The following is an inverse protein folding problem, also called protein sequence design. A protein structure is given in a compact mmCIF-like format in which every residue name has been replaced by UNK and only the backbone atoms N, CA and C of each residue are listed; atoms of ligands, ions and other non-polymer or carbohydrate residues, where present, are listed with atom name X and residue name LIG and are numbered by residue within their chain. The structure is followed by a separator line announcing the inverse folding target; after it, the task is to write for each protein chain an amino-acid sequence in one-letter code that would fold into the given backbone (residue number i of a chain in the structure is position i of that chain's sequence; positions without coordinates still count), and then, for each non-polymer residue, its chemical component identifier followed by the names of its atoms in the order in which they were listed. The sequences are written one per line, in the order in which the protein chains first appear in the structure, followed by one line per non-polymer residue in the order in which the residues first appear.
data_IF_086973496233
#
_entry.id   IF_086973496233
#
_cell.length_a   1.000
_cell.length_b   1.000
_cell.length_c   1.000
_cell.angle_alpha   90.00
_cell.angle_beta   90.00
_cell.angle_gamma   90.00
#
_symmetry.space_group_name_H-M   'P 1'
#
loop_
_entity.id
_entity.type
_entity.pdbx_description
1 polymer ?
#
# COMPACT_ATOMS: atom_id res chain seq x y z
N UNK A 1 2.39 -1.44 -1.05
CA UNK A 1 2.85 0.03 -0.88
C UNK A 1 2.60 0.76 0.24
N UNK A 2 3.28 2.19 0.45
CA UNK A 2 2.89 3.01 1.64
C UNK A 2 1.18 3.20 2.21
N UNK A 3 0.64 3.08 3.15
CA UNK A 3 -0.92 3.10 3.62
C UNK A 3 -0.71 4.26 3.94
N UNK A 4 -1.67 5.12 3.84
CA UNK A 4 -1.96 6.64 4.77
C UNK A 4 -2.90 6.62 5.80
N UNK A 5 -2.99 6.77 6.88
CA UNK A 5 -4.04 6.83 7.63
C UNK A 5 -3.99 8.38 8.58
N UNK A 6 -5.15 8.74 9.26
CA UNK A 6 -5.81 9.70 9.90
C UNK A 6 -4.71 9.77 11.56
N UNK A 7 -4.18 10.65 11.71
CA UNK A 7 -3.56 10.52 12.96
C UNK A 7 -4.52 10.72 14.00
N UNK A 8 -5.55 12.04 13.76
CA UNK A 8 -6.94 11.77 14.66
C UNK A 8 -8.40 11.92 13.69
N UNK A 9 -9.03 10.71 14.52
CA UNK A 9 -10.22 10.83 13.40
C UNK A 9 -11.69 11.42 14.67
N UNK A 10 -11.64 11.82 15.53
CA UNK A 10 -12.35 12.68 16.41
C UNK A 10 -13.06 13.56 15.34
N UNK A 11 -12.91 14.35 14.32
CA UNK A 11 -13.59 15.41 13.16
C UNK A 11 -13.87 14.58 12.26
N UNK A 12 -13.18 14.30 11.31
CA UNK A 12 -13.11 13.63 10.40
C UNK A 12 -12.33 12.30 10.33
N UNK A 13 -12.31 11.19 8.93
CA UNK A 13 -11.84 10.42 8.91
C UNK A 13 -11.93 10.29 7.14
N UNK A 14 -10.91 10.46 6.86
CA UNK A 14 -10.44 9.63 4.90
C UNK A 14 -9.71 8.07 5.07
N UNK A 15 -8.89 7.94 5.79
CA UNK A 15 -8.25 6.40 5.81
C UNK A 15 -8.41 6.04 7.36
N UNK A 16 -8.03 4.57 7.46
CA UNK A 16 -8.47 3.85 9.06
C UNK A 16 -6.65 3.19 8.66
N UNK A 17 -6.38 2.92 10.04
CA UNK A 17 -5.44 1.83 9.96
C UNK A 17 -5.48 1.12 9.10
N UNK A 18 -4.29 0.60 8.61
CA UNK A 18 -4.72 -0.43 7.46
C UNK A 18 -3.28 -0.80 7.04
N UNK A 19 -2.96 -2.05 6.57
CA UNK A 19 -1.78 -2.45 5.58
C UNK A 19 -2.13 -3.43 5.03
N UNK A 20 -1.71 -4.29 4.28
CA UNK A 20 -1.72 -5.67 3.33
C UNK A 20 -0.53 -6.16 3.26
N UNK A 21 -0.34 -7.31 3.68
CA UNK A 21 1.43 -8.15 3.72
C UNK A 21 0.73 -9.72 2.69
N UNK A 22 1.49 -9.65 1.83
CA UNK A 22 1.60 -10.81 0.84
C UNK A 22 2.61 -11.31 1.10
N UNK A 23 2.65 -13.12 1.24
CA UNK A 23 3.86 -14.30 0.87
C UNK A 23 3.38 -14.96 -0.19
N UNK A 24 4.59 -15.28 -0.96
CA UNK A 24 5.04 -16.76 -1.71
C UNK A 24 6.04 -17.67 -0.91
N UNK A 25 5.37 -18.96 -0.72
CA UNK A 25 6.37 -19.73 -0.40
C UNK A 25 7.11 -20.84 -1.16
N UNK A 26 8.62 -20.69 -1.64
CA UNK A 26 9.06 -21.33 -2.90
C UNK A 26 9.92 -22.50 -2.01
N UNK A 27 9.06 -23.80 -2.37
CA UNK A 27 9.99 -25.20 -2.06
C UNK A 27 11.62 -25.18 -3.33
N UNK A 28 12.65 -25.30 -2.65
CA UNK A 28 13.54 -25.49 -3.13
C UNK A 28 14.37 -26.76 -3.16
N UNK A 29 14.08 -27.65 -2.43
CA UNK A 29 14.53 -29.02 -2.33
C UNK A 29 14.39 -29.96 -2.86
N UNK A 30 14.05 -30.07 -3.74
CA UNK A 30 13.86 -30.37 -5.26
C UNK A 30 14.54 -29.44 -6.35
N UNK A 31 14.74 -30.28 -7.36
CA UNK A 31 15.44 -29.68 -8.50
C UNK A 31 14.64 -28.46 -9.36
N UNK A 32 13.46 -28.59 -9.41
CA UNK A 32 12.86 -27.56 -10.21
C UNK A 32 11.97 -27.32 -8.45
N UNK A 33 11.97 -25.27 -9.39
CA UNK A 33 11.29 -24.50 -8.11
C UNK A 33 9.83 -24.92 -8.00
N UNK A 34 8.97 -25.09 -6.83
CA UNK A 34 7.24 -25.09 -6.59
C UNK A 34 6.97 -24.14 -5.65
N UNK A 35 6.25 -23.56 -5.78
CA UNK A 35 5.09 -22.56 -4.85
C UNK A 35 4.29 -23.27 -4.26
N UNK A 36 4.37 -23.20 -3.14
CA UNK A 36 3.43 -23.87 -2.23
C UNK A 36 2.40 -23.28 -1.66
N UNK A 37 1.77 -23.96 -1.68
CA UNK A 37 0.46 -23.46 -0.74
C UNK A 37 -0.81 -24.27 -0.11
N UNK A 38 -0.15 -25.45 0.20
CA UNK A 38 -0.73 -26.28 0.80
C UNK A 38 0.32 -26.61 1.84
N UNK A 39 -0.04 -27.85 2.92
CA UNK A 39 0.48 -28.55 3.90
C UNK A 39 1.71 -27.44 4.96
N UNK A 40 1.53 -26.11 4.84
CA UNK A 40 2.20 -25.07 5.44
C UNK A 40 1.48 -23.93 6.21
N UNK A 41 1.57 -23.45 7.15
CA UNK A 41 1.42 -22.44 7.76
C UNK A 41 2.43 -20.75 7.75
N UNK A 42 1.24 -20.28 7.26
CA UNK A 42 2.42 -18.87 7.12
C UNK A 42 2.19 -17.78 8.02
N UNK A 43 3.13 -17.15 9.20
CA UNK A 43 2.59 -16.52 10.13
C UNK A 43 3.62 -14.89 9.71
N UNK A 44 3.05 -14.07 10.43
CA UNK A 44 3.72 -12.72 10.52
C UNK A 44 3.60 -12.01 12.01
N UNK A 45 4.56 -11.24 11.98
CA UNK A 45 4.95 -10.36 13.41
C UNK A 45 5.47 -8.94 12.95
N UNK A 46 5.14 -7.62 13.66
CA UNK A 46 5.42 -6.76 13.44
C UNK A 46 6.32 -6.21 14.87
N UNK A 47 7.55 -6.66 14.98
CA UNK A 47 8.39 -6.97 16.36
C UNK A 47 8.33 -5.68 16.99
N UNK A 48 8.35 -4.33 16.30
CA UNK A 48 8.27 -2.52 16.52
C UNK A 48 7.13 -2.41 16.38
N UNK A 49 6.51 -3.12 16.81
CA UNK A 49 4.95 -2.18 16.40
C UNK A 49 3.39 -3.40 16.99
N UNK A 50 3.79 -3.69 18.29
CA UNK A 50 2.90 -4.97 18.65
C UNK A 50 1.07 -4.47 19.12
N UNK A 51 1.04 -2.96 19.38
CA UNK A 51 -0.07 -2.28 19.66
C UNK A 51 -0.15 -1.17 18.83
N UNK A 52 -1.44 -0.59 18.82
CA UNK A 52 -1.92 0.20 17.65
C UNK A 52 -2.91 1.40 18.40
N UNK A 53 -3.64 0.96 19.47
CA UNK A 53 -4.47 1.39 19.75
C UNK A 53 -4.58 2.30 20.87
N UNK A 54 -3.08 2.40 21.60
CA UNK A 54 -2.43 3.57 22.15
C UNK A 54 -1.77 4.29 21.57
N UNK A 55 -2.17 4.49 20.17
CA UNK A 55 -1.40 5.47 19.36
C UNK A 55 -2.43 6.80 18.53
N UNK A 56 -3.41 6.05 18.17
CA UNK A 56 -4.58 6.90 17.63
C UNK A 56 -5.89 6.61 18.43
N UNK A 57 -6.50 7.70 18.33
CA UNK A 57 -8.09 7.41 18.44
C UNK A 57 -9.15 6.62 17.43
N UNK A 58 -8.70 5.96 16.51
CA UNK A 58 -9.21 5.04 15.72
C UNK A 58 -10.44 4.44 16.51
N UNK A 59 -10.15 3.46 17.34
CA UNK A 59 -10.99 2.98 17.75
C UNK A 59 -12.08 3.66 18.96
N UNK A 60 -11.86 4.18 19.04
CA UNK A 60 -12.95 5.19 19.89
C UNK A 60 -14.08 5.57 19.05
N UNK A 61 -13.63 5.84 17.68
CA UNK A 61 -14.43 6.37 16.48
C UNK A 61 -15.09 5.52 15.81
N UNK A 62 -14.64 4.59 15.93
CA UNK A 62 -14.92 3.61 14.58
C UNK A 62 -16.38 3.13 14.57
N UNK A 63 -17.56 2.80 15.83
CA UNK A 63 -18.61 2.87 15.57
C UNK A 63 -19.36 4.22 15.31
N UNK A 64 -19.22 5.27 15.31
CA UNK A 64 -19.43 6.31 14.66
C UNK A 64 -18.99 6.57 13.34
N UNK A 65 -18.30 6.69 13.29
CA UNK A 65 -17.67 6.59 11.66
C UNK A 65 -17.54 5.30 10.58
N UNK A 66 -17.59 4.25 11.08
CA UNK A 66 -17.50 3.00 10.28
C UNK A 66 -19.16 2.19 10.55
N UNK A 67 -19.58 2.14 11.49
CA UNK A 67 -20.66 1.68 12.22
C UNK A 67 -20.44 0.18 12.66
N UNK A 68 -19.29 0.09 12.51
CA UNK A 68 -18.74 -1.09 13.51
C UNK A 68 -18.35 -0.89 14.77
N UNK A 69 -18.16 -1.63 15.87
CA UNK A 69 -17.36 -1.65 16.99
C UNK A 69 -16.11 -2.52 16.60
N UNK A 70 -15.04 -2.07 16.59
CA UNK A 70 -13.87 -2.49 16.49
C UNK A 70 -13.28 -2.74 17.53
N UNK A 71 -12.60 -4.40 18.50
CA UNK A 71 -11.85 -4.31 19.45
C UNK A 71 -10.23 -3.25 19.48
N UNK A 72 -10.09 -2.61 20.26
CA UNK A 72 -8.56 -2.49 20.35
C UNK A 72 -7.59 -3.30 20.01
N UNK A 73 -6.57 -2.82 19.25
CA UNK A 73 -5.64 -3.55 18.47
C UNK A 73 -6.48 -4.70 17.26
N UNK A 74 -7.28 -4.34 16.71
CA UNK A 74 -7.68 -5.01 15.54
C UNK A 74 -8.18 -4.12 14.04
N UNK A 75 -7.94 -4.18 13.42
CA UNK A 75 -8.00 -3.65 12.05
C UNK A 75 -9.07 -4.58 11.81
N UNK A 76 -9.83 -3.33 10.92
CA UNK A 76 -11.36 -3.49 9.83
C UNK A 76 -11.56 -4.52 10.01
N UNK A 77 -10.51 -5.26 9.01
CA UNK A 77 -10.79 -6.97 8.31
C UNK A 77 -10.67 -7.83 9.86
N UNK A 78 -10.32 -7.47 10.67
CA UNK A 78 -10.16 -8.44 11.86
C UNK A 78 -8.64 -8.99 12.02
N UNK A 79 -7.95 -8.30 11.44
CA UNK A 79 -6.57 -8.80 11.03
C UNK A 79 -5.95 -7.94 12.61
N UNK A 80 -4.49 -8.51 12.93
CA UNK A 80 -3.84 -7.62 13.79
C UNK A 80 -2.25 -7.52 14.22
N UNK A 81 -1.61 -6.90 14.62
CA UNK A 81 -0.06 -6.63 14.16
C UNK A 81 0.40 -8.25 14.02
N UNK A 82 0.22 -9.17 14.46
CA UNK A 82 0.84 -10.71 14.63
C UNK A 82 -0.31 -11.64 14.24
N UNK A 83 -0.22 -12.67 13.61
CA UNK A 83 -0.93 -13.57 13.17
C UNK A 83 -0.80 -15.09 12.25
N UNK A 84 -1.55 -15.20 11.70
CA UNK A 84 -1.50 -16.34 10.64
C UNK A 84 -1.62 -15.64 9.23
N UNK A 85 -1.27 -15.97 8.10
CA UNK A 85 -2.02 -15.32 6.63
C UNK A 85 -2.86 -16.26 6.51
N UNK A 86 -3.65 -15.96 5.74
CA UNK A 86 -4.99 -16.85 4.57
C UNK A 86 -4.26 -16.91 3.40
N UNK A 87 -4.44 -17.80 2.86
CA UNK A 87 -4.72 -18.01 1.54
C UNK A 87 -5.50 -17.58 0.78
N UNK A 88 -4.96 -16.88 -0.70
CA UNK A 88 -5.80 -16.04 -1.21
C UNK A 88 -6.43 -16.64 -2.38
N UNK A 89 -7.65 -16.28 -2.36
CA UNK A 89 -8.97 -17.13 -3.26
C UNK A 89 -8.06 -16.75 -4.43
N UNK A 90 -8.32 -17.64 -5.46
CA UNK A 90 -7.22 -17.99 -6.73
C UNK A 90 -6.53 -17.37 -7.14
N UNK A 91 -5.35 -17.33 -5.90
CA UNK A 91 -4.03 -17.19 -6.02
C UNK A 91 -2.73 -17.97 -5.45
N UNK A 92 -1.58 -17.72 -5.54
CA UNK A 92 -0.72 -18.79 -5.12
C UNK A 92 -0.23 -18.60 -4.26
N UNK A 93 -0.05 -17.25 -3.08
CA UNK A 93 0.59 -16.55 -2.02
C UNK A 93 -0.66 -16.76 -1.01
N UNK A 94 0.28 -15.97 0.30
CA UNK A 94 -0.54 -16.31 1.75
C UNK A 94 -0.65 -14.83 1.25
N UNK A 95 -1.88 -13.96 1.96
CA UNK A 95 -1.73 -12.77 2.59
C UNK A 95 -2.24 -12.40 3.71
N UNK A 96 -2.49 -11.55 4.51
CA UNK A 96 -3.36 -10.62 5.43
C UNK A 96 -3.87 -9.52 4.96
N UNK A 97 -5.01 -8.69 5.49
CA UNK A 97 -5.57 -7.80 4.22
C UNK A 97 -5.99 -6.91 6.03
N UNK A 98 -5.20 -5.62 6.04
CA UNK A 98 -5.83 -4.69 6.97
C UNK A 98 -5.54 -4.99 8.35
N UNK A 99 -4.79 -4.63 8.90
CA UNK A 99 -3.07 -4.94 9.73
C UNK A 99 -3.56 -3.66 10.13
N UNK A 100 -3.18 -2.84 11.31
CA UNK A 100 -3.91 -2.14 12.02
C UNK A 100 -2.49 -1.36 12.50
N UNK A 101 -1.59 -1.09 11.64
CA UNK A 101 0.02 -0.78 11.94
C UNK A 101 -0.35 0.77 11.85
N UNK A 102 0.61 1.43 12.80
CA UNK A 102 0.63 3.14 12.57
C UNK A 102 1.87 3.21 12.43
N UNK A 103 1.95 4.99 12.02
CA UNK A 103 3.28 5.01 12.00
C UNK A 103 4.38 5.35 13.38
N UNK A 104 3.84 5.03 14.45
CA UNK A 104 4.49 4.88 15.41
C UNK A 104 4.81 3.65 16.45
N UNK A 105 6.38 3.71 16.55
CA UNK A 105 7.08 2.16 16.93
C UNK A 105 6.43 2.10 18.61
N UNK A 106 6.37 0.95 19.23
CA UNK A 106 6.17 0.87 20.76
C UNK A 106 6.65 1.33 21.33
N UNK A 107 7.64 2.22 21.45
CA UNK A 107 8.44 3.50 22.11
C UNK A 107 8.49 4.47 21.99
N UNK A 108 7.18 5.11 21.16
CA UNK A 108 6.88 6.44 21.45
C UNK A 108 7.60 6.79 20.16
N UNK A 109 8.08 6.42 18.92
CA UNK A 109 8.83 6.67 17.63
C UNK A 109 8.88 6.91 16.83
N UNK A 110 8.13 7.42 15.97
CA UNK A 110 7.67 7.64 14.43
C UNK A 110 8.86 6.94 13.20
N UNK A 111 8.51 5.66 12.99
CA UNK A 111 8.76 4.70 12.33
C UNK A 111 7.56 4.28 11.12
N UNK A 112 8.45 4.92 9.75
CA UNK A 112 6.99 4.99 8.79
C UNK A 112 7.24 3.44 7.74
N UNK A 113 8.46 2.93 8.28
CA UNK A 113 8.93 1.62 7.44
C UNK A 113 9.26 0.70 8.36
N UNK A 114 7.89 0.08 9.11
CA UNK A 114 8.28 -0.95 9.86
C UNK A 114 8.47 -2.66 9.20
N UNK A 115 9.40 -2.96 9.83
CA UNK A 115 9.49 -4.18 9.16
C UNK A 115 8.83 -5.59 9.60
N UNK A 116 7.70 -6.14 9.04
CA UNK A 116 7.27 -7.53 9.31
C UNK A 116 8.33 -8.37 9.07
N UNK A 117 8.47 -9.58 10.14
CA UNK A 117 8.79 -10.99 10.06
C UNK A 117 8.01 -11.75 9.69
N UNK A 118 8.20 -12.78 8.25
CA UNK A 118 7.18 -13.51 7.63
C UNK A 118 7.37 -14.67 8.33
N UNK A 119 7.19 -15.97 8.83
CA UNK A 119 7.70 -17.18 9.00
C UNK A 119 6.57 -18.70 7.97
N UNK A 120 7.43 -19.01 7.30
CA UNK A 120 6.67 -20.09 6.69
C UNK A 120 6.88 -21.81 7.99
N UNK A 121 5.92 -22.34 7.97
CA UNK A 121 6.13 -23.56 9.04
C UNK A 121 5.43 -24.91 8.43
N UNK A 122 5.85 -26.11 8.57
CA UNK A 122 5.42 -27.43 8.20
C UNK A 122 5.59 -27.98 9.61
N UNK A 123 4.05 -28.36 9.87
CA UNK A 123 4.03 -29.45 10.94
C UNK A 123 4.60 -28.62 12.54
N UNK A 124 4.53 -27.56 12.57
CA UNK A 124 5.32 -26.76 13.74
C UNK A 124 6.78 -26.32 13.59
N UNK A 125 7.41 -27.12 12.64
CA UNK A 125 8.88 -26.64 12.38
C UNK A 125 8.96 -25.57 11.30
N UNK A 126 9.93 -24.44 11.36
CA UNK A 126 9.94 -23.56 10.52
C UNK A 126 11.21 -23.82 9.57
N UNK A 127 10.17 -23.82 8.34
CA UNK A 127 10.69 -24.08 6.98
C UNK A 127 12.09 -22.69 6.52
N UNK A 128 11.16 -21.42 6.68
CA UNK A 128 11.70 -19.92 5.95
C UNK A 128 11.54 -19.29 7.03
N UNK A 129 11.85 -17.93 6.62
CA UNK A 129 11.54 -16.51 7.05
C UNK A 129 12.24 -15.39 6.17
N UNK A 130 11.29 -14.68 6.23
CA UNK A 130 11.76 -13.17 5.21
C UNK A 130 11.59 -12.20 6.07
N UNK A 131 11.67 -10.81 5.36
CA UNK A 131 11.37 -9.83 5.90
C UNK A 131 10.86 -8.75 5.21
N UNK A 132 9.93 -7.93 5.49
CA UNK A 132 9.48 -6.95 4.55
C UNK A 132 8.55 -5.91 4.90
N UNK A 133 8.73 -4.72 4.18
CA UNK A 133 8.60 -3.84 5.17
C UNK A 133 7.05 -3.15 5.19
N UNK A 134 6.55 -2.69 6.18
CA UNK A 134 4.76 -2.63 6.00
C UNK A 134 4.58 -1.46 5.96
N UNK A 135 4.60 -0.65 4.94
CA UNK A 135 4.87 1.07 5.11
C UNK A 135 3.63 1.80 5.14
N UNK A 136 3.52 2.27 6.50
CA UNK A 136 2.47 3.71 6.81
C UNK A 136 2.86 5.10 7.23
N UNK A 137 2.20 5.74 7.31
CA UNK A 137 2.06 6.96 7.29
C UNK A 137 0.84 7.68 7.39
N UNK A 138 1.18 8.89 8.62
CA UNK A 138 -0.38 9.84 8.52
C UNK A 138 -0.06 11.39 8.19
N UNK A 139 1.43 11.32 7.37
CA UNK A 139 1.47 12.66 6.82
C UNK A 139 0.50 12.97 5.65
N UNK A 140 -0.49 13.75 5.83
CA UNK A 140 -1.32 14.07 5.05
C UNK A 140 -1.61 16.15 5.33
N UNK A 141 -0.91 16.62 4.53
CA UNK A 141 -0.64 18.17 4.11
C UNK A 141 -1.35 18.58 4.48
N UNK A 142 -2.89 18.62 4.68
CA UNK A 142 -3.91 19.40 4.85
C UNK A 142 -3.89 20.91 5.30
N UNK A 143 -3.11 21.04 6.24
CA UNK A 143 -2.88 21.65 7.38
C UNK A 143 -1.67 22.82 6.75
N UNK A 144 -1.36 22.78 5.49
CA UNK A 144 -0.50 23.60 4.33
C UNK A 144 -1.33 24.83 4.26
N UNK A 145 -2.79 24.44 3.72
CA UNK A 145 -3.72 25.37 3.50
C UNK A 145 -5.23 25.63 3.73
N UNK A 146 -4.84 24.19 4.90
CA UNK A 146 -6.47 24.36 5.80
C UNK A 146 -5.88 24.87 7.03
N UNK A 147 -5.55 26.28 7.52
CA UNK A 147 -4.61 26.40 8.59
C UNK A 147 -5.72 28.02 9.04
N UNK A 148 -6.96 28.07 9.21
CA UNK A 148 -7.81 29.20 9.65
C UNK A 148 -7.42 29.41 11.31
N UNK A 149 -7.12 30.50 11.80
CA UNK A 149 -6.70 30.36 13.01
C UNK A 149 -7.72 30.38 13.76
N UNK A 150 -7.58 29.30 14.81
CA UNK A 150 -8.40 29.21 16.03
C UNK A 150 -9.65 28.02 15.85
N UNK A 151 -9.00 27.57 14.70
CA UNK A 151 -9.94 26.63 14.26
C UNK A 151 -8.81 25.16 14.37
N UNK A 152 -9.33 24.08 14.25
CA UNK A 152 -8.32 22.78 13.73
C UNK A 152 -8.38 22.21 12.03
N UNK A 153 -7.51 22.01 11.71
CA UNK A 153 -7.29 21.80 10.14
C UNK A 153 -8.72 20.77 9.48
N UNK A 154 -9.11 20.16 10.67
CA UNK A 154 -9.91 19.39 10.08
C UNK A 154 -11.80 20.11 10.14
N UNK A 155 -11.65 21.08 11.16
CA UNK A 155 -12.94 22.33 11.06
C UNK A 155 -12.82 22.83 9.92
N UNK A 156 -11.88 23.55 9.52
CA UNK A 156 -11.73 24.04 8.30
C UNK A 156 -12.19 23.95 7.03
N UNK A 157 -11.35 22.31 7.17
CA UNK A 157 -12.14 21.13 5.85
C UNK A 157 -13.47 21.09 5.50
N UNK A 158 -14.11 21.00 6.94
CA UNK A 158 -15.35 20.83 7.21
C UNK A 158 -16.33 22.23 6.78
N UNK A 159 -15.89 23.52 7.16
CA UNK A 159 -16.42 24.71 7.21
C UNK A 159 -16.54 24.86 5.61
N UNK A 160 -15.72 24.59 4.84
CA UNK A 160 -15.14 25.16 3.50
C UNK A 160 -16.11 24.01 2.62
N UNK A 161 -16.26 23.27 3.41
CA UNK A 161 -16.84 21.65 2.21
C UNK A 161 -18.34 21.99 2.27
N UNK A 162 -18.81 22.84 4.03
CA UNK A 162 -20.50 23.30 4.01
C UNK A 162 -20.55 24.53 3.86
N UNK A 163 -19.23 25.50 3.14
CA UNK A 163 -19.84 26.89 2.39
C UNK A 163 -19.75 26.32 0.47
N UNK A 164 -18.75 25.25 0.55
CA UNK A 164 -19.34 25.44 -1.17
C UNK A 164 -20.12 24.13 -1.48
N UNK A 165 -20.89 23.52 -0.35
CA UNK A 165 -21.56 22.16 -1.04
C UNK A 165 -22.81 22.36 -0.04
N UNK A 166 -23.51 23.45 0.22
CA UNK A 166 -24.57 23.80 1.92
C UNK A 166 -24.50 22.36 2.50
N UNK A 167 -23.78 22.29 2.48
CA UNK A 167 -23.76 21.02 3.96
C UNK A 167 -23.94 21.16 4.94
N UNK A 168 -24.07 20.35 6.34
CA UNK A 168 -23.76 20.60 7.65
C UNK A 168 -22.51 19.55 8.51
N UNK A 169 -21.79 19.31 7.78
CA UNK A 169 -20.63 18.40 7.95
C UNK A 169 -19.58 18.93 9.37
N UNK A 170 -19.87 20.31 9.85
CA UNK A 170 -19.15 20.74 10.84
C UNK A 170 -19.99 20.32 12.21
N UNK A 171 -21.04 20.43 12.29
CA UNK A 171 -22.12 20.21 13.17
C UNK A 171 -22.11 18.29 13.38
N UNK A 172 -21.70 17.60 12.42
CA UNK A 172 -22.11 16.31 12.22
C UNK A 172 -20.83 15.69 12.19
N UNK A 173 -19.86 16.15 12.80
CA UNK A 173 -18.48 15.20 13.39
C UNK A 173 -18.75 13.90 14.89
N UNK A 174 -17.83 13.06 14.15
CA UNK A 174 -16.77 12.93 13.37
C UNK A 174 -17.79 12.67 11.79
N UNK A 175 -16.93 12.83 10.65
CA UNK A 175 -17.40 12.79 9.62
C UNK A 175 -16.85 11.54 8.05
N UNK A 176 -17.04 10.37 8.01
CA UNK A 176 -16.31 9.60 7.29
C UNK A 176 -16.53 10.33 5.80
N UNK A 177 -15.89 10.68 5.35
CA UNK A 177 -15.39 11.42 3.42
C UNK A 177 -16.10 10.21 2.86
N UNK A 178 -15.83 9.26 2.86
CA UNK A 178 -16.43 7.65 2.02
C UNK A 178 -17.60 7.13 2.60
N UNK A 179 -18.42 8.17 3.42
CA UNK A 179 -20.06 7.65 4.04
C UNK A 179 -20.61 8.12 2.60
N UNK A 180 -20.19 9.36 1.56
CA UNK A 180 -20.78 10.13 0.73
C UNK A 180 -20.00 10.08 -0.35
N UNK A 181 -18.63 10.10 -0.47
CA UNK A 181 -17.91 9.93 -1.61
C UNK A 181 -17.42 8.35 -2.01
N UNK A 182 -17.88 7.50 -3.26
CA UNK A 182 -16.91 6.51 -3.32
C UNK A 182 -15.71 6.35 -3.27
N UNK A 183 -15.47 5.17 -2.13
CA UNK A 183 -13.92 4.97 -2.42
C UNK A 183 -14.03 3.38 -2.56
N UNK A 184 -13.01 2.82 -3.52
CA UNK A 184 -12.76 1.20 -3.83
C UNK A 184 -11.93 0.83 -2.83
N UNK A 185 -11.08 2.00 -2.03
CA UNK A 185 -10.24 1.39 -0.90
C UNK A 185 -10.50 0.67 0.53
N UNK A 186 -11.80 1.51 0.81
CA UNK A 186 -12.82 1.52 1.74
C UNK A 186 -14.17 0.32 1.73
N UNK A 187 -14.38 0.00 -0.15
CA UNK A 187 -15.53 -1.05 -0.65
C UNK A 187 -16.66 -0.40 -0.13
N UNK A 188 -16.64 1.45 -0.19
CA UNK A 188 -17.89 2.41 -0.18
C UNK A 188 -18.16 2.20 -1.47
N UNK A 189 -19.56 2.15 -1.77
CA UNK A 189 -20.31 2.61 -3.37
C UNK A 189 -20.40 4.18 -2.88
N UNK A 190 -20.52 5.29 -1.94
CA UNK A 190 -20.81 6.26 -1.90
C UNK A 190 -22.25 6.78 -2.31
N UNK A 191 -22.78 7.82 -2.35
CA UNK A 191 -24.04 8.38 -2.41
C UNK A 191 -24.23 8.62 -3.83
N UNK A 192 -25.35 8.55 -4.71
CA UNK A 192 -25.56 8.80 -5.90
C UNK A 192 -26.05 10.46 -6.18
N UNK A 193 -25.07 10.50 -7.50
CA UNK A 193 -24.56 12.37 -7.54
C UNK A 193 -23.69 12.98 -7.25
N UNK A 194 -22.65 12.29 -5.96
CA UNK A 194 -21.56 12.47 -5.51
C UNK A 194 -20.67 11.66 -6.02
N UNK A 195 -19.44 12.64 -6.54
CA UNK A 195 -18.55 12.73 -6.84
C UNK A 195 -17.17 10.93 -6.33
N UNK A 196 -16.88 10.31 -7.30
CA UNK A 196 -15.91 9.70 -6.38
C UNK A 196 -15.13 10.12 -5.33
N UNK A 197 -14.16 9.88 -4.22
CA UNK A 197 -13.61 10.98 -3.41
C UNK A 197 -12.16 10.83 -4.42
N UNK A 198 -11.61 10.25 -5.05
CA UNK A 198 -10.50 10.59 -5.63
C UNK A 198 -10.58 11.64 -6.51
N UNK A 199 -11.90 11.63 -7.15
CA UNK A 199 -11.85 12.69 -7.93
C UNK A 199 -12.46 14.33 -7.36
N UNK A 200 -13.29 14.20 -6.19
CA UNK A 200 -13.57 15.25 -5.41
C UNK A 200 -12.18 15.79 -5.07
N UNK A 201 -11.31 15.03 -4.38
CA UNK A 201 -9.98 15.69 -3.86
C UNK A 201 -9.16 16.50 -4.98
N UNK A 202 -9.10 15.34 -5.93
CA UNK A 202 -7.89 15.80 -6.86
C UNK A 202 -8.17 17.09 -7.84
N UNK A 203 -9.75 16.53 -8.19
CA UNK A 203 -10.08 18.12 -8.87
C UNK A 203 -10.68 19.40 -8.34
N UNK A 204 -10.97 19.03 -7.24
CA UNK A 204 -10.73 20.28 -6.24
C UNK A 204 -9.51 21.04 -5.78
N UNK A 205 -8.40 20.20 -5.41
CA UNK A 205 -7.00 21.09 -5.19
C UNK A 205 -6.40 21.09 -6.51
N UNK A 206 -6.18 19.90 -7.44
CA UNK A 206 -5.26 20.52 -8.96
C UNK A 206 -4.95 22.07 -9.75
N UNK A 207 -6.02 22.69 -9.56
CA UNK A 207 -5.71 24.11 -9.84
C UNK A 207 -5.19 25.29 -8.48
N UNK A 208 -5.22 24.84 -7.45
CA UNK A 208 -4.17 25.38 -6.54
C UNK A 208 -3.03 24.72 -6.02
N UNK A 209 -2.59 23.52 -6.11
CA UNK A 209 -1.65 23.42 -5.31
C UNK A 209 -0.09 23.30 -5.52
N UNK A 210 0.15 24.25 -6.79
CA UNK A 210 1.14 25.73 -6.99
C UNK A 210 1.91 26.20 -5.72
N UNK A 211 0.89 26.47 -5.27
CA UNK A 211 0.72 27.37 -3.87
C UNK A 211 0.91 26.83 -3.06
N UNK A 212 1.11 25.66 -2.95
CA UNK A 212 2.36 25.16 -1.91
C UNK A 212 3.71 24.95 -1.85
N UNK A 213 4.19 25.31 -3.15
CA UNK A 213 5.86 25.43 -3.51
C UNK A 213 6.49 24.45 -3.19
N UNK A 214 6.14 22.67 -2.93
CA UNK A 214 6.81 21.85 -2.86
C UNK A 214 6.95 21.58 -4.54
N UNK A 215 8.20 20.79 -4.13
CA UNK A 215 8.93 20.52 -5.12
C UNK A 215 8.09 19.45 -6.27
N UNK A 216 7.35 18.57 -5.58
CA UNK A 216 6.51 17.45 -5.90
C UNK A 216 5.44 17.58 -5.08
N UNK A 217 4.21 18.71 -5.95
CA UNK A 217 2.69 18.81 -5.23
C UNK A 217 1.80 17.36 -4.83
N UNK A 218 2.07 16.38 -5.11
CA UNK A 218 1.20 15.39 -4.92
C UNK A 218 1.56 15.00 -3.24
N UNK A 219 3.03 15.50 -2.65
CA UNK A 219 3.61 15.38 -1.57
C UNK A 219 2.71 16.27 -0.40
N UNK A 220 1.71 17.16 -1.28
CA UNK A 220 1.11 17.98 -0.09
C UNK A 220 -0.26 17.21 0.49
N UNK A 221 -0.88 16.20 -0.18
CA UNK A 221 -1.72 15.05 0.61
C UNK A 221 -1.16 13.53 0.77
N UNK A 222 -0.53 13.24 -0.25
CA UNK A 222 0.03 12.12 -0.14
C UNK A 222 1.60 11.91 0.73
N UNK A 223 1.74 10.96 1.66
CA UNK A 223 2.84 10.88 2.26
C UNK A 223 4.35 10.91 1.61
N UNK A 224 5.31 12.24 1.70
CA UNK A 224 6.38 12.16 0.67
C UNK A 224 7.34 13.29 1.12
N UNK A 225 7.45 14.41 1.57
CA UNK A 225 8.09 15.33 2.21
C UNK A 225 8.83 14.65 3.39
N UNK A 226 8.31 13.96 4.39
CA UNK A 226 8.93 12.89 5.47
C UNK A 226 9.81 11.67 4.89
N UNK A 227 7.98 11.15 4.62
CA UNK A 227 8.30 9.40 4.26
C UNK A 227 8.22 8.97 3.31
N UNK A 228 8.21 9.79 2.09
CA UNK A 228 8.45 9.37 0.54
C UNK A 228 7.45 8.17 -0.07
N UNK A 229 6.62 8.67 -0.14
CA UNK A 229 5.39 7.18 -0.48
C UNK A 229 6.07 6.72 -1.59
N UNK A 230 6.96 7.64 -2.37
CA UNK A 230 7.82 7.00 -3.67
C UNK A 230 9.20 6.69 -2.93
N UNK A 231 9.62 5.81 -3.06
CA UNK A 231 10.94 5.47 -2.83
C UNK A 231 11.87 4.42 -3.71
N UNK A 232 11.01 4.66 -4.87
CA UNK A 232 11.75 3.07 -5.59
C UNK A 232 12.82 3.77 -6.61
N UNK A 233 13.42 2.93 -7.49
CA UNK A 233 14.14 2.74 -8.17
C UNK A 233 13.47 3.57 -9.50
N UNK A 234 12.74 3.96 -9.75
CA UNK A 234 12.13 4.98 -10.47
C UNK A 234 12.52 6.47 -10.02
N UNK A 235 12.76 6.90 -9.29
CA UNK A 235 12.60 7.99 -8.22
C UNK A 235 14.24 7.81 -8.67
N UNK A 236 15.18 7.13 -7.81
CA UNK A 236 16.56 7.15 -8.31
C UNK A 236 17.12 7.57 -9.11
N UNK A 237 15.91 7.38 -10.66
CA UNK A 237 16.74 7.94 -12.03
C UNK A 237 15.56 9.13 -12.61
N UNK A 238 14.85 10.19 -11.22
CA UNK A 238 14.70 11.31 -11.19
C UNK A 238 13.08 11.60 -12.00
N UNK A 239 12.76 10.18 -11.72
CA UNK A 239 11.34 9.99 -12.26
C UNK A 239 10.45 10.31 -10.81
N UNK A 240 9.01 11.38 -11.38
CA UNK A 240 8.25 11.88 -10.05
C UNK A 240 6.95 10.94 -10.10
N UNK A 241 5.76 11.47 -9.67
CA UNK A 241 4.45 11.07 -9.53
C UNK A 241 3.52 11.13 -10.93
N UNK A 242 4.11 12.34 -11.66
CA UNK A 242 3.05 13.06 -12.70
C UNK A 242 4.01 12.01 -14.12
N UNK A 243 5.18 11.64 -14.05
CA UNK A 243 5.70 10.87 -15.21
C UNK A 243 4.80 9.58 -15.00
N UNK A 244 4.24 8.58 -14.30
CA UNK A 244 3.01 7.51 -14.15
C UNK A 244 1.94 7.87 -14.52
N UNK A 245 1.10 8.90 -13.29
CA UNK A 245 0.04 9.58 -12.94
C UNK A 245 -0.51 10.62 -13.93
N UNK A 246 0.35 11.22 -15.04
CA UNK A 246 0.23 12.26 -15.91
C UNK A 246 0.07 13.38 -14.95
N UNK A 247 -1.16 13.85 -14.33
CA UNK A 247 -1.53 15.26 -13.32
C UNK A 247 -2.53 14.83 -12.86
N UNK A 248 -2.55 15.62 -11.72
CA UNK A 248 -3.67 15.37 -10.34
C UNK A 248 -5.05 15.64 -10.79
N UNK A 249 -5.63 16.15 -12.35
CA UNK A 249 -6.52 16.20 -12.93
C UNK A 249 -7.19 14.80 -13.69
N UNK A 250 -5.87 14.61 -14.16
CA UNK A 250 -5.81 12.88 -14.42
C UNK A 250 -6.03 11.96 -13.51
N UNK A 251 -5.37 11.98 -12.19
CA UNK A 251 -5.89 11.22 -11.50
C UNK A 251 -7.02 11.25 -10.86
N UNK A 252 -7.73 12.68 -11.08
CA UNK A 252 -9.14 12.78 -10.43
C UNK A 252 -10.23 12.99 -11.54
N UNK A 253 -9.62 12.04 -12.87
CA UNK A 253 -11.10 11.73 -13.96
C UNK A 253 -11.73 10.86 -13.28
N UNK A 254 -12.90 11.43 -13.12
CA UNK A 254 -14.29 10.42 -13.27
C UNK A 254 -14.36 9.64 -13.91
N UNK A 255 -14.04 9.31 -15.08
CA UNK A 255 -13.72 7.96 -15.94
C UNK A 255 -12.76 6.96 -15.66
N UNK A 256 -11.74 7.48 -14.60
CA UNK A 256 -11.20 6.24 -14.00
C UNK A 256 -11.38 5.98 -12.45
N UNK A 257 -11.29 4.72 -12.06
CA UNK A 257 -11.35 4.06 -10.89
C UNK A 257 -10.19 4.07 -10.42
N UNK A 258 -10.17 5.14 -9.04
CA UNK A 258 -9.05 4.91 -8.22
C UNK A 258 -8.84 3.16 -7.70
N UNK A 259 -7.83 2.90 -7.56
CA UNK A 259 -6.94 1.43 -6.74
C UNK A 259 -7.49 0.56 -7.86
N UNK A 260 -8.03 0.80 -8.84
CA UNK A 260 -8.40 -0.13 -10.05
C UNK A 260 -7.68 0.30 -11.44
N UNK A 261 -7.83 1.48 -11.76
CA UNK A 261 -6.77 1.76 -13.53
C UNK A 261 -5.90 2.57 -12.82
N UNK A 262 -4.83 1.37 -12.61
CA UNK A 262 -3.19 2.04 -12.23
C UNK A 262 -2.06 2.23 -13.35
N UNK A 263 -1.01 3.16 -13.40
CA UNK A 263 -0.55 3.21 -14.51
C UNK A 263 0.15 1.42 -14.63
N UNK A 264 0.76 1.07 -15.85
CA UNK A 264 1.27 -0.44 -15.72
C UNK A 264 2.35 -0.13 -16.19
N UNK A 265 3.44 -1.41 -16.15
CA UNK A 265 4.44 -1.72 -16.31
C UNK A 265 4.86 -1.45 -17.84
N UNK A 266 3.99 -2.45 -18.60
CA UNK A 266 4.07 -2.63 -20.26
C UNK A 266 3.96 -1.59 -20.88
N UNK A 267 3.04 -0.14 -20.17
CA UNK A 267 3.29 1.09 -20.84
C UNK A 267 4.76 1.69 -21.27
N UNK A 268 5.37 1.27 -20.75
CA UNK A 268 7.01 2.09 -20.94
C UNK A 268 7.82 0.87 -21.08
N UNK A 269 8.03 -0.51 -20.41
CA UNK A 269 8.86 -1.10 -20.47
C UNK A 269 8.23 -2.59 -21.31
N UNK A 270 7.75 -2.48 -22.46
CA UNK A 270 7.29 -3.43 -23.69
C UNK A 270 7.93 -3.20 -25.22
N UNK A 271 8.47 -1.54 -24.99
CA UNK A 271 8.87 -1.39 -26.25
C UNK A 271 10.61 -2.14 -25.94
N UNK A 272 10.93 -1.95 -24.93
CA UNK A 272 12.24 -2.39 -24.56
C UNK A 272 12.40 -4.45 -24.71
N UNK A 273 11.33 -5.22 -24.01
CA UNK A 273 11.02 -5.90 -24.22
C UNK A 273 9.89 -6.46 -24.46
N UNK A 274 9.97 -6.94 -25.71
CA UNK A 274 8.40 -7.06 -26.54
C UNK A 274 8.12 -8.33 -26.59
N UNK A 275 8.99 -9.43 -25.78
CA UNK A 275 8.99 -10.37 -25.02
C UNK A 275 8.28 -10.40 -24.04
N UNK A 276 8.27 -10.12 -23.53
CA UNK A 276 8.19 -10.25 -22.19
C UNK A 276 6.58 -9.88 -21.58
N UNK A 277 6.13 -10.51 -20.53
CA UNK A 277 4.90 -10.34 -20.07
C UNK A 277 4.41 -9.08 -18.98
N UNK A 278 3.67 -8.60 -18.54
CA UNK A 278 3.78 -7.54 -18.11
C UNK A 278 2.80 -7.52 -16.81
N UNK A 279 1.73 -7.15 -16.59
CA UNK A 279 0.75 -7.05 -15.81
C UNK A 279 -0.34 -8.05 -16.19
N UNK A 280 -0.85 -8.91 -15.90
CA UNK A 280 -1.89 -10.15 -16.48
C UNK A 280 -3.38 -8.95 -16.43
N UNK A 281 -3.87 -9.15 -17.45
CA UNK A 281 -5.42 -8.88 -17.84
C UNK A 281 -6.23 -8.38 -16.96
N UNK A 282 -6.93 -6.94 -16.13
CA UNK A 282 -7.73 -6.69 -15.50
C UNK A 282 -7.04 -6.82 -14.15
N UNK A 283 -5.73 -6.72 -13.80
CA UNK A 283 -5.08 -6.69 -12.60
C UNK A 283 -3.85 -5.69 -12.53
N UNK A 284 -3.53 -5.10 -11.63
CA UNK A 284 -2.21 -4.59 -11.23
C UNK A 284 -1.60 -4.87 -10.43
N UNK A 285 -0.16 -4.09 -11.03
CA UNK A 285 1.00 -4.38 -10.74
C UNK A 285 1.21 -5.49 -9.55
N UNK A 286 0.72 -4.71 -8.56
CA UNK A 286 0.49 -5.92 -7.06
C UNK A 286 -0.14 -7.11 -6.84
N UNK A 287 -0.88 -7.48 -8.02
CA UNK A 287 -2.05 -8.56 -8.01
C UNK A 287 -1.02 -9.51 -9.01
N UNK A 288 -0.51 -9.10 -9.80
CA UNK A 288 -0.20 -9.56 -11.57
C UNK A 288 1.26 -10.42 -11.29
N UNK A 289 1.47 -11.35 -12.26
CA UNK A 289 2.40 -12.63 -11.68
C UNK A 289 2.69 -12.81 -12.81
N UNK A 290 4.69 -12.66 -12.57
CA UNK A 290 5.24 -13.53 -14.18
C UNK A 290 6.34 -14.37 -13.57
N UNK A 291 7.01 -14.87 -14.64
CA UNK A 291 7.92 -15.92 -14.54
C UNK A 291 7.26 -17.24 -13.43
N UNK A 292 6.21 -17.70 -14.36
CA UNK A 292 5.56 -19.09 -13.98
C UNK A 292 4.78 -19.06 -12.64
N UNK A 293 4.41 -17.46 -12.32
CA UNK A 293 3.37 -17.57 -11.05
C UNK A 293 4.12 -16.92 -10.10
N UNK A 294 4.92 -16.33 -10.05
CA UNK A 294 5.80 -15.49 -8.94
C UNK A 294 5.11 -14.02 -9.74
N UNK A 295 4.37 -13.67 -8.04
CA UNK A 295 4.03 -12.05 -8.06
C UNK A 295 5.29 -11.51 -8.86
N UNK A 296 4.80 -10.31 -9.14
CA UNK A 296 5.57 -8.86 -9.56
C UNK A 296 6.38 -8.38 -8.54
N UNK A 297 5.73 -7.91 -7.34
CA UNK A 297 6.26 -7.38 -6.14
C UNK A 297 7.56 -8.91 -4.84
N UNK A 298 6.94 -10.18 -5.31
CA UNK A 298 7.87 -10.88 -4.69
C UNK A 298 9.57 -10.83 -5.28
N UNK A 299 9.54 -10.30 -6.75
CA UNK A 299 10.54 -10.07 -7.13
C UNK A 299 11.67 -8.53 -7.08
N UNK A 300 10.28 -7.70 -7.79
CA UNK A 300 10.45 -7.00 -7.80
C UNK A 300 10.67 -5.44 -6.59
N UNK A 301 9.92 -6.12 -5.72
CA UNK A 301 9.43 -5.04 -4.53
C UNK A 301 7.52 -4.50 -4.39
N UNK A 302 7.54 -3.71 -3.15
CA UNK A 302 6.38 -3.39 -3.69
C UNK A 302 6.01 -2.44 -4.17
N UNK A 303 4.63 -1.86 -4.80
CA UNK A 303 4.31 -0.54 -5.46
C UNK A 303 5.23 0.29 -4.80
N UNK A 304 5.50 1.23 -5.41
CA UNK A 304 6.00 2.82 -5.01
C UNK A 304 7.68 2.22 -4.09
N UNK A 305 7.81 1.08 -4.00
CA UNK A 305 8.93 0.59 -3.25
C UNK A 305 9.71 -0.44 -4.43
N UNK A 306 9.77 -0.45 -5.85
CA UNK A 306 10.34 -1.09 -6.74
C UNK A 306 11.73 -1.20 -6.39
N UNK A 307 12.68 -2.43 -6.07
CA UNK A 307 13.82 -2.16 -5.54
C UNK A 307 15.04 -2.25 -6.82
N UNK A 308 16.46 -1.59 -7.08
CA UNK A 308 16.97 -1.20 -5.57
C UNK A 308 15.60 -0.29 -5.18
N UNK A 309 15.65 0.35 -3.53
CA UNK A 309 14.83 0.89 -3.28
C UNK A 309 16.06 2.42 -2.88
N UNK A 310 15.92 3.85 -2.77
CA UNK A 310 16.62 4.68 -1.06
C UNK A 310 16.39 4.26 -0.09
N UNK A 311 15.51 3.46 0.27
CA UNK A 311 15.01 3.38 1.57
C UNK A 311 15.26 1.80 1.58
N UNK A 312 16.69 1.91 2.79
CA UNK A 312 17.49 0.77 3.16
C UNK A 312 16.71 -0.73 3.64
N UNK A 313 15.60 -0.30 4.39
CA UNK A 313 14.93 -1.08 4.44
C UNK A 313 13.88 -1.89 3.80
N UNK A 314 13.59 -1.29 2.48
CA UNK A 314 13.26 -2.13 1.59
C UNK A 314 13.73 -3.21 0.76
N UNK A 315 15.40 -3.27 1.02
CA UNK A 315 15.94 -3.41 0.26
C UNK A 315 16.55 -4.70 1.54
N UNK A 316 16.16 -4.78 2.61
CA UNK A 316 16.24 -6.07 3.25
C UNK A 316 16.27 -7.63 2.95
N UNK A 317 14.98 -7.89 2.19
CA UNK A 317 14.61 -8.71 1.57
C UNK A 317 15.62 -9.65 0.53
N UNK A 318 15.86 -8.34 -0.62
CA UNK A 318 16.76 -8.54 -1.52
C UNK A 318 17.96 -8.69 -0.97
N UNK A 319 18.98 -8.12 -0.45
CA UNK A 319 20.08 -8.64 0.43
C UNK A 319 19.92 -9.54 1.02
N UNK A 320 18.97 -10.28 1.64
CA UNK A 320 18.73 -11.42 2.32
C UNK A 320 18.84 -12.71 1.46
N UNK A 321 18.31 -12.63 0.92
CA UNK A 321 17.86 -13.82 -0.16
C UNK A 321 19.41 -14.04 -1.31
N UNK A 322 20.16 -12.40 -2.20
CA UNK A 322 21.03 -12.57 -2.98
C UNK A 322 21.91 -11.96 -2.47
N UNK A 323 22.17 -11.36 -1.53
CA UNK A 323 23.47 -10.91 -0.94
C UNK A 323 23.73 -9.31 -1.31
N UNK A 324 22.65 -8.84 -2.21
CA UNK A 324 22.66 -7.58 -2.75
C UNK A 324 21.42 -7.01 -2.70
N UNK A 325 21.32 -5.45 -2.77
CA UNK A 325 19.87 -4.56 -3.13
C UNK A 325 19.68 -4.89 -4.58
N UNK A 326 18.27 -4.84 -4.97
CA UNK A 326 17.36 -4.78 -6.45
C UNK A 326 16.39 -6.05 -6.74
N UNK A 327 15.96 -5.80 -7.69
CA UNK A 327 15.30 -7.19 -8.15
C UNK A 327 15.78 -8.73 -7.83
N UNK A 328 14.94 -9.69 -7.33
CA UNK A 328 15.52 -11.12 -7.18
C UNK A 328 16.18 -11.16 -8.64
N UNK A 329 17.56 -11.12 -8.55
CA UNK A 329 17.67 -11.78 -10.36
C UNK A 329 19.36 -12.53 -10.46
N UNK A 330 19.13 -13.22 -9.08
CA UNK A 330 20.02 -14.34 -8.55
C UNK A 330 19.15 -15.37 -8.28
N UNK A 331 19.51 -16.45 -9.55
CA UNK A 331 18.34 -17.74 -9.99
C UNK A 331 18.27 -18.64 -8.87
N UNK A 332 19.30 -18.55 -8.38
CA UNK A 332 19.81 -19.75 -7.04
C UNK A 332 18.84 -19.52 -5.41
N UNK A 333 18.81 -18.28 -6.04
CA UNK A 333 17.41 -17.75 -4.59
C UNK A 333 16.04 -18.47 -4.71
N UNK A 334 15.95 -18.76 -5.84
CA UNK A 334 14.63 -20.01 -5.88
C UNK A 334 15.30 -21.00 -6.54
N UNK A 335 15.98 -21.30 -7.07
CA UNK A 335 16.51 -22.65 -7.92
C UNK A 335 17.30 -23.44 -7.17
N UNK A 336 17.23 -24.69 -7.52
CA UNK A 336 18.47 -25.40 -6.38
C UNK A 336 20.27 -25.28 -6.89
N UNK A 337 20.10 -24.85 -8.17
CA UNK A 337 20.85 -24.59 -9.33
C UNK A 337 20.39 -23.40 -10.40
N UNK A 338 21.26 -23.06 -10.92
CA UNK A 338 21.48 -21.86 -12.31
C UNK A 338 20.76 -23.09 -13.27
N UNK A 339 19.19 -22.40 -13.72
CA UNK A 339 19.35 -22.52 -14.82
C UNK A 339 19.98 -22.28 -16.04
N UNK A 340 20.31 -23.09 -17.15
CA UNK A 340 20.75 -22.32 -18.45
C UNK A 340 19.53 -22.01 -19.65
N UNK A 341 18.70 -22.19 -19.31
CA UNK A 341 17.66 -21.74 -20.12
C UNK A 341 17.90 -20.08 -19.88
N UNK A 342 17.23 -19.26 -21.20
CA UNK A 342 17.18 -17.56 -20.63
C UNK A 342 15.89 -17.26 -19.47
N UNK A 343 16.29 -16.39 -18.62
CA UNK A 343 14.61 -16.13 -17.91
C UNK A 343 13.78 -15.79 -18.58
N UNK A 344 12.52 -16.59 -18.28
CA UNK A 344 11.25 -16.36 -18.89
C UNK A 344 10.34 -15.54 -18.01
N UNK A 345 10.20 -14.17 -18.14
CA UNK A 345 9.65 -12.81 -17.43
C UNK A 345 7.76 -13.42 -18.21
N UNK A 346 7.20 -14.52 -17.81
CA UNK A 346 5.80 -15.15 -18.49
C UNK A 346 5.16 -15.55 -17.55
N UNK A 347 4.20 -15.59 -17.23
CA UNK A 347 3.04 -16.32 -16.68
C UNK A 347 3.01 -17.81 -16.74
N UNK A 348 3.04 -18.46 -18.01
CA UNK A 348 3.19 -19.63 -18.47
C UNK A 348 4.23 -20.11 -19.29
N UNK A 349 4.69 -21.42 -19.39
CA UNK A 349 5.66 -21.85 -20.39
C UNK A 349 4.58 -21.76 -21.64
N UNK A 350 5.99 -21.05 -22.74
CA UNK A 350 5.33 -21.85 -24.53
C UNK A 350 5.53 -23.09 -24.51
N UNK A 351 4.18 -23.90 -24.58
CA UNK A 351 4.52 -25.19 -24.91
C UNK A 351 4.84 -25.91 -26.06
#
# INVERSE_FOLDING_TARGET
GMHCMNEDCSELLILPPFNNIHAQVIDRTHGSPEIVTQGISVEYVIPSNTRSSDKTNFWVYAQVLLGASIPPDVGVTGSRLSGTMSRTVGGNDYSIVGVPITPIDDAGREDPYPLATITAKRNGVVMGTTQVVVPVSWEIGCNICHNTPGISTATDILQKHDSMHGTQLEASKPVLCAGCHADPALGTPGQPGVSAFSSAMHLSHGPRMEQAGLANECYACHPGVRTLCQRDVHLARGMQCNDCHISMEAVGDPNRTPWVDEPQCGECHQADHPTWEFEEPGKNYKESRGHRGIMCASCHGSPHAITPTITAADNVQAITAQGHPGRIDTCTVCHSETPDDPFPHRLSDDD
#
